data_IF_025104119710
#
_entry.id   IF_025104119710
#
_cell.length_a   1.000
_cell.length_b   1.000
_cell.length_c   1.000
_cell.angle_alpha   90.00
_cell.angle_beta   90.00
_cell.angle_gamma   90.00
#
_symmetry.space_group_name_H-M   'P 1'
#
loop_
_entity.id
_entity.type
_entity.pdbx_description
1 polymer ?
#
# COMPACT_ATOMS: atom_id res chain seq x y z
N UNK A 1 -43.87 0.51 -29.16
CA UNK A 1 -43.70 0.07 -28.36
C UNK A 1 -42.30 -0.38 -27.81
N UNK A 2 -42.14 -1.08 -28.78
CA UNK A 2 -40.54 -1.64 -28.85
C UNK A 2 -39.49 -1.01 -28.45
N UNK A 3 -39.38 0.72 -28.95
CA UNK A 3 -38.41 1.42 -28.46
C UNK A 3 -38.32 1.65 -27.40
N UNK A 4 -39.63 2.13 -26.32
CA UNK A 4 -39.71 2.18 -25.13
C UNK A 4 -38.70 1.07 -24.10
N UNK A 5 -39.48 -0.52 -24.38
CA UNK A 5 -39.05 -1.60 -23.76
C UNK A 5 -36.96 -1.57 -23.73
N UNK A 6 -36.55 -1.22 -25.03
CA UNK A 6 -35.56 -1.34 -25.21
C UNK A 6 -34.59 -0.23 -24.69
N UNK A 7 -35.07 0.53 -24.55
CA UNK A 7 -34.62 2.23 -23.17
C UNK A 7 -35.09 1.68 -21.44
N UNK A 8 -35.90 0.98 -20.92
CA UNK A 8 -35.87 0.57 -20.02
C UNK A 8 -34.25 -0.16 -19.80
N UNK A 9 -34.78 -1.65 -20.49
CA UNK A 9 -33.78 -2.70 -20.67
C UNK A 9 -32.35 -1.73 -20.12
N UNK A 10 -31.56 -1.23 -21.52
CA UNK A 10 -30.58 -0.51 -21.84
C UNK A 10 -30.26 0.58 -20.05
N UNK A 11 -30.98 1.44 -20.33
CA UNK A 11 -31.31 1.68 -18.38
C UNK A 11 -30.94 1.23 -17.36
N UNK A 12 -31.67 0.18 -17.31
CA UNK A 12 -31.42 -0.95 -16.26
C UNK A 12 -30.09 -1.52 -16.19
N UNK A 13 -29.52 -1.82 -17.27
CA UNK A 13 -28.61 -2.43 -17.35
C UNK A 13 -26.93 -1.51 -17.44
N UNK A 14 -26.98 -0.05 -17.63
CA UNK A 14 -26.15 0.57 -17.41
C UNK A 14 -26.16 1.35 -15.78
N UNK A 15 -27.17 1.11 -14.91
CA UNK A 15 -27.05 1.55 -13.51
C UNK A 15 -26.80 0.14 -12.84
N UNK A 16 -26.83 -1.01 -12.81
CA UNK A 16 -27.11 -2.60 -12.09
C UNK A 16 -25.73 -2.95 -12.73
N UNK A 17 -25.29 -2.93 -13.91
CA UNK A 17 -23.81 -3.79 -14.30
C UNK A 17 -22.70 -2.88 -13.82
N UNK A 18 -21.59 -3.20 -13.50
CA UNK A 18 -20.64 -2.69 -13.48
C UNK A 18 -19.98 -2.29 -15.16
N UNK A 19 -20.45 -1.74 -15.73
CA UNK A 19 -20.33 -1.16 -17.00
C UNK A 19 -19.34 0.24 -16.85
N UNK A 20 -19.73 0.79 -16.20
CA UNK A 20 -19.24 2.42 -16.05
C UNK A 20 -18.23 2.55 -15.49
N UNK A 21 -17.51 0.87 -14.49
CA UNK A 21 -16.12 0.98 -13.86
C UNK A 21 -15.72 0.68 -14.71
N UNK A 22 -15.62 0.38 -16.12
CA UNK A 22 -14.46 -0.15 -17.21
C UNK A 22 -14.04 0.24 -17.10
N UNK A 23 -12.70 0.39 -17.11
CA UNK A 23 -11.10 0.83 -16.89
C UNK A 23 -10.53 0.45 -18.29
N UNK A 24 -10.83 -0.57 -19.01
CA UNK A 24 -10.51 -0.75 -20.73
C UNK A 24 -10.61 0.42 -21.55
N UNK A 25 -11.84 1.41 -21.33
CA UNK A 25 -12.30 2.45 -21.99
C UNK A 25 -10.96 4.42 -22.14
N UNK A 26 -10.60 3.96 -20.45
CA UNK A 26 -9.85 4.96 -20.06
C UNK A 26 -8.49 4.64 -20.52
N UNK A 27 -7.74 6.06 -21.38
CA UNK A 27 -6.42 5.80 -21.72
C UNK A 27 -5.72 6.29 -20.36
N UNK A 28 -6.23 6.14 -19.75
CA UNK A 28 -4.68 6.56 -18.28
C UNK A 28 -4.55 5.00 -17.76
N UNK A 29 -3.12 5.37 -17.49
CA UNK A 29 -2.60 3.85 -17.24
C UNK A 29 -1.65 4.42 -15.76
N UNK A 30 -2.05 3.14 -15.08
CA UNK A 30 -1.33 3.69 -13.57
C UNK A 30 -0.01 3.75 -13.67
N UNK A 31 0.55 3.81 -12.42
CA UNK A 31 2.04 4.50 -12.03
C UNK A 31 2.96 3.20 -12.50
N UNK A 32 2.36 1.98 -12.08
CA UNK A 32 3.09 0.74 -12.39
C UNK A 32 3.85 0.59 -13.93
N UNK A 33 2.61 0.56 -14.44
CA UNK A 33 2.80 0.41 -16.00
C UNK A 33 3.23 1.33 -16.69
N UNK A 34 3.16 2.96 -16.16
CA UNK A 34 3.79 3.93 -16.71
C UNK A 34 5.41 3.98 -16.06
N UNK A 35 6.19 3.01 -15.08
CA UNK A 35 7.35 2.99 -14.58
C UNK A 35 7.87 2.23 -15.39
N UNK A 36 7.33 0.93 -15.67
CA UNK A 36 7.77 -0.01 -16.46
C UNK A 36 8.15 -0.10 -17.94
N UNK A 37 7.06 0.80 -18.50
CA UNK A 37 7.27 1.14 -19.86
C UNK A 37 8.21 2.87 -20.26
N UNK A 38 8.01 3.54 -19.00
CA UNK A 38 9.40 4.28 -19.14
C UNK A 38 10.88 4.11 -18.76
N UNK A 39 11.18 2.56 -18.52
CA UNK A 39 12.32 1.80 -18.15
C UNK A 39 12.77 1.08 -19.55
N UNK A 40 11.84 0.77 -20.08
CA UNK A 40 12.12 -0.27 -21.18
C UNK A 40 13.29 0.50 -22.20
N UNK A 41 13.10 1.79 -22.33
CA UNK A 41 14.22 2.20 -23.51
C UNK A 41 15.62 2.67 -23.12
N UNK A 42 15.47 2.62 -21.40
CA UNK A 42 16.76 2.69 -20.85
C UNK A 42 17.44 1.77 -20.45
N UNK A 43 17.17 0.78 -20.67
CA UNK A 43 17.86 -0.76 -20.70
C UNK A 43 16.79 -1.49 -20.30
N UNK A 44 15.89 -2.32 -21.10
CA UNK A 44 14.84 -2.90 -20.40
C UNK A 44 15.38 -4.49 -19.97
N UNK A 45 16.25 -4.59 -20.54
CA UNK A 45 16.77 -6.00 -20.04
C UNK A 45 17.51 -6.03 -18.27
N UNK A 46 17.60 -4.84 -18.03
CA UNK A 46 18.35 -4.67 -16.28
C UNK A 46 16.86 -4.65 -15.61
N UNK A 47 15.69 -4.55 -16.03
CA UNK A 47 14.17 -4.54 -15.06
C UNK A 47 13.88 -5.93 -14.68
N UNK A 48 14.27 -7.14 -15.57
CA UNK A 48 14.42 -8.54 -15.42
C UNK A 48 15.49 -8.77 -14.11
N UNK A 49 14.60 -9.06 -12.91
CA UNK A 49 15.03 -9.59 -11.48
C UNK A 49 15.08 -8.34 -10.59
N UNK A 50 14.72 -7.27 -11.00
CA UNK A 50 14.48 -5.87 -11.03
C UNK A 50 13.50 -5.96 -9.71
N UNK A 51 13.31 -4.47 -9.32
CA UNK A 51 12.60 -4.29 -7.82
C UNK A 51 11.82 -2.79 -8.16
N UNK A 52 10.65 -3.11 -7.92
CA UNK A 52 9.42 -1.99 -8.31
C UNK A 52 9.45 -1.12 -6.76
N UNK A 53 8.94 0.02 -6.66
CA UNK A 53 8.35 0.58 -5.48
C UNK A 53 7.48 1.00 -5.69
N UNK A 54 6.26 1.24 -4.81
CA UNK A 54 4.85 1.41 -5.45
C UNK A 54 4.11 2.55 -4.14
N UNK A 55 3.38 3.37 -4.20
CA UNK A 55 2.64 3.79 -3.13
C UNK A 55 1.90 3.28 -2.62
N UNK A 56 1.27 2.62 -3.41
CA UNK A 56 -0.23 1.86 -3.10
C UNK A 56 -0.45 0.34 -3.90
N UNK A 57 -0.32 -0.44 -2.98
CA UNK A 57 -0.33 -2.25 -3.36
C UNK A 57 -1.14 -2.15 -4.52
N UNK A 58 -0.45 -3.29 -5.65
CA UNK A 58 -1.11 -2.78 -7.23
C UNK A 58 -2.41 -3.43 -7.33
N UNK A 59 -3.07 -3.02 -8.77
CA UNK A 59 -3.92 -4.17 -8.79
C UNK A 59 -3.65 -4.71 -9.57
N UNK A 60 -4.64 -5.90 -9.86
CA UNK A 60 -4.77 -7.15 -10.57
C UNK A 60 -4.16 -7.08 -12.37
N UNK A 61 -4.75 -5.82 -12.74
CA UNK A 61 -4.19 -4.98 -14.08
C UNK A 61 -2.79 -4.69 -13.94
N UNK A 62 -2.13 -4.33 -12.94
CA UNK A 62 -0.79 -3.63 -13.08
C UNK A 62 -0.15 -5.24 -12.83
N UNK A 63 -0.48 -6.00 -11.91
CA UNK A 63 0.35 -7.09 -11.37
C UNK A 63 0.89 -8.54 -12.83
N UNK A 64 0.02 -8.40 -14.02
CA UNK A 64 -0.10 -9.02 -15.03
C UNK A 64 1.53 -8.30 -15.79
N UNK A 65 1.30 -7.09 -15.45
CA UNK A 65 2.69 -6.30 -16.85
C UNK A 65 3.73 -6.41 -15.46
N UNK A 66 3.80 -6.10 -14.60
CA UNK A 66 4.91 -6.64 -13.16
C UNK A 66 5.50 -8.23 -13.52
N UNK A 67 4.78 -8.89 -13.25
CA UNK A 67 4.93 -10.62 -13.69
C UNK A 67 5.61 -10.63 -15.44
N UNK A 68 5.45 -10.32 -15.99
CA UNK A 68 5.69 -10.16 -17.71
C UNK A 68 6.91 -9.44 -17.75
N UNK A 69 7.09 -8.44 -17.53
CA UNK A 69 8.43 -7.46 -17.03
C UNK A 69 9.33 -8.17 -16.50
N UNK A 70 8.62 -9.16 -15.54
CA UNK A 70 10.56 -10.30 -14.95
C UNK A 70 10.74 -9.63 -13.82
N UNK A 71 9.77 -8.55 -13.12
CA UNK A 71 10.13 -8.11 -11.64
C UNK A 71 9.96 -8.76 -10.85
N UNK A 72 11.25 -9.30 -9.69
CA UNK A 72 10.85 -10.16 -8.59
C UNK A 72 10.40 -9.92 -7.38
N UNK A 73 10.71 -8.29 -7.01
CA UNK A 73 10.04 -7.82 -5.40
C UNK A 73 9.33 -6.63 -6.22
N UNK A 74 8.15 -6.29 -5.20
CA UNK A 74 6.98 -5.00 -5.32
C UNK A 74 7.41 -4.62 -4.11
N UNK A 75 7.45 -3.20 -3.99
CA UNK A 75 7.61 -2.86 -2.15
C UNK A 75 6.47 -1.75 -2.82
N UNK A 76 5.11 -2.10 -1.63
CA UNK A 76 4.33 -1.22 -1.27
C UNK A 76 4.22 -0.46 0.13
N UNK A 77 3.60 0.97 0.17
CA UNK A 77 3.46 1.56 1.07
C UNK A 77 2.35 1.15 1.88
N UNK A 78 1.28 1.49 1.60
CA UNK A 78 -0.03 1.20 1.28
C UNK A 78 -1.15 0.28 1.28
N UNK A 79 -1.58 -0.62 2.01
CA UNK A 79 -2.79 -1.57 1.38
C UNK A 79 -3.81 -1.00 0.56
N UNK A 80 -4.50 -2.03 -0.64
CA UNK A 80 -5.20 -1.86 -1.62
C UNK A 80 -5.88 -3.13 -1.20
N UNK A 81 -7.06 -2.38 -0.10
CA UNK A 81 -8.18 -4.12 0.58
C UNK A 81 -8.89 -4.09 -1.31
N UNK A 82 -9.15 -3.90 -1.81
CA UNK A 82 -10.08 -4.17 -3.40
C UNK A 82 -8.89 -4.64 -4.51
N UNK A 83 -7.73 -4.87 -4.19
CA UNK A 83 -6.90 -5.63 -5.11
C UNK A 83 -7.43 -7.22 -5.24
N UNK A 84 -7.35 -7.23 -6.64
CA UNK A 84 -7.19 -9.19 -6.70
C UNK A 84 -6.12 -9.72 -7.06
N UNK A 85 -4.95 -8.82 -7.00
CA UNK A 85 -3.33 -9.43 -7.53
C UNK A 85 -3.18 -10.84 -7.48
N UNK A 86 -3.35 -11.06 -5.87
CA UNK A 86 -2.40 -12.50 -5.29
C UNK A 86 -3.43 -13.59 -6.36
N UNK A 87 -4.52 -13.28 -5.62
CA UNK A 87 -6.07 -14.04 -5.92
C UNK A 87 -6.45 -14.35 -7.36
N UNK A 88 -5.79 -13.50 -8.18
CA UNK A 88 -6.04 -13.47 -9.94
C UNK A 88 -4.56 -14.66 -10.56
N UNK A 89 -3.50 -14.31 -9.86
CA UNK A 89 -2.52 -14.60 -10.47
C UNK A 89 -2.05 -15.16 -9.03
N UNK A 90 -2.24 -16.27 -8.43
CA UNK A 90 -1.50 -16.69 -6.86
C UNK A 90 0.14 -18.06 -7.75
N UNK A 91 -0.47 -18.50 -8.83
CA UNK A 91 0.55 -19.15 -9.84
C UNK A 91 2.01 -18.34 -9.86
N UNK A 92 2.11 -17.00 -10.06
CA UNK A 92 3.07 -16.36 -10.14
C UNK A 92 3.31 -15.36 -9.60
N UNK A 93 2.58 -14.79 -8.25
CA UNK A 93 2.95 -14.20 -7.07
C UNK A 93 2.10 -14.08 -5.67
N UNK A 94 2.92 -13.59 -4.86
CA UNK A 94 2.72 -13.88 -3.45
C UNK A 94 2.73 -12.78 -2.57
N UNK A 95 2.25 -12.97 -1.29
CA UNK A 95 3.10 -11.92 -0.15
C UNK A 95 3.71 -12.88 0.53
N UNK A 96 4.08 -14.17 0.66
CA UNK A 96 5.01 -15.07 1.20
C UNK A 96 6.39 -14.92 0.90
N UNK A 97 6.99 -14.15 1.93
CA UNK A 97 8.54 -14.15 1.87
C UNK A 97 9.63 -15.14 1.71
N UNK A 98 8.95 -16.28 1.64
CA UNK A 98 9.81 -17.87 1.47
C UNK A 98 9.57 -18.61 0.28
N UNK A 99 7.87 -18.25 -0.44
CA UNK A 99 7.98 -18.74 -1.69
C UNK A 99 9.33 -18.13 -3.15
N UNK A 100 9.45 -19.21 -3.21
CA UNK A 100 10.55 -18.75 -4.55
C UNK A 100 10.09 -19.19 -5.80
N UNK A 101 10.57 -18.10 -7.24
CA UNK A 101 10.09 -18.34 -8.94
C UNK A 101 8.80 -17.19 -8.55
N UNK A 102 8.23 -17.52 -8.10
CA UNK A 102 6.67 -16.07 -8.18
C UNK A 102 7.52 -14.19 -7.91
N UNK A 103 6.72 -13.61 -7.83
CA UNK A 103 6.88 -12.09 -7.46
C UNK A 103 6.38 -11.75 -6.31
N UNK A 104 7.06 -11.35 -5.66
CA UNK A 104 6.98 -10.90 -3.78
C UNK A 104 6.77 -9.84 -3.50
N UNK A 105 5.16 -9.74 -3.11
CA UNK A 105 4.61 -8.27 -2.68
C UNK A 105 5.72 -8.29 -1.15
N UNK A 106 6.48 -6.72 -0.68
CA UNK A 106 6.64 -6.53 0.37
C UNK A 106 5.93 -5.62 0.76
N UNK A 107 5.79 -5.23 2.15
CA UNK A 107 5.66 -3.87 2.70
C UNK A 107 6.29 -3.03 2.80
N UNK A 108 6.60 -2.33 3.15
CA UNK A 108 7.57 -1.16 3.03
C UNK A 108 7.55 -1.13 4.39
N UNK A 109 8.80 -1.60 5.25
CA UNK A 109 8.71 -0.95 6.57
C UNK A 109 9.67 -0.58 6.69
N UNK A 110 9.81 1.42 6.60
CA UNK A 110 10.81 1.65 6.89
C UNK A 110 10.89 3.42 6.77
N UNK A 111 11.47 4.01 7.12
CA UNK A 111 11.93 5.55 7.62
C UNK A 111 12.09 6.44 6.23
N UNK A 112 10.95 7.15 5.76
CA UNK A 112 11.06 7.90 4.32
C UNK A 112 12.65 9.02 4.51
N UNK A 113 13.43 9.38 3.49
CA UNK A 113 15.01 9.47 3.84
C UNK A 113 14.59 11.33 4.58
N UNK A 114 13.69 11.74 4.19
CA UNK A 114 12.86 13.41 4.18
C UNK A 114 12.64 13.23 6.17
N UNK A 115 11.95 12.30 6.80
CA UNK A 115 11.08 12.22 7.94
C UNK A 115 12.81 11.51 8.40
N UNK A 116 13.77 10.58 8.41
CA UNK A 116 15.14 10.26 8.90
C UNK A 116 15.33 11.37 9.98
N UNK A 117 15.92 12.31 9.12
CA UNK A 117 16.99 13.38 9.88
C UNK A 117 15.41 13.99 11.02
N UNK A 118 14.09 14.29 10.65
CA UNK A 118 13.67 14.82 11.76
C UNK A 118 13.18 13.65 12.95
N UNK A 119 12.88 12.39 12.96
CA UNK A 119 12.99 11.22 13.98
C UNK A 119 14.66 11.68 14.98
N UNK A 120 15.28 11.54 14.11
CA UNK A 120 16.86 10.77 14.67
C UNK A 120 17.59 12.78 15.30
N UNK A 121 16.94 13.66 14.61
CA UNK A 121 17.21 14.86 15.35
C UNK A 121 16.69 14.64 16.87
N UNK A 122 17.56 15.07 17.06
CA UNK A 122 17.20 16.04 18.95
C UNK A 122 17.53 16.82 18.86
N UNK A 123 16.27 17.51 19.14
CA UNK A 123 15.55 18.77 19.35
C UNK A 123 15.74 19.57 20.51
N UNK A 124 16.09 18.83 21.80
CA UNK A 124 16.82 19.26 22.96
C UNK A 124 18.20 18.86 23.53
N UNK A 125 19.02 19.51 24.21
CA UNK A 125 20.20 19.13 24.68
C UNK A 125 20.53 18.24 25.28
N UNK A 126 21.05 17.35 25.16
CA UNK A 126 21.73 15.85 25.64
C UNK A 126 22.30 15.51 26.56
N UNK A 127 23.56 17.20 26.64
CA UNK A 127 24.04 17.25 27.99
C UNK A 127 23.71 18.49 28.46
N UNK A 128 24.20 19.26 29.87
CA UNK A 128 24.21 20.22 30.66
C UNK A 128 25.54 19.77 31.11
N UNK A 129 26.47 20.79 31.26
CA UNK A 129 27.80 21.01 31.76
C UNK A 129 28.32 19.48 31.88
N UNK A 130 28.68 18.89 30.90
CA UNK A 130 28.96 17.59 30.43
C UNK A 130 28.25 16.29 30.72
N UNK A 131 27.27 16.35 31.88
CA UNK A 131 26.52 15.32 31.97
C UNK A 131 25.39 15.22 31.44
N UNK A 132 24.47 13.66 31.31
CA UNK A 132 23.76 13.62 30.45
C UNK A 132 22.47 13.83 30.98
N UNK A 133 21.65 14.73 30.53
CA UNK A 133 20.35 15.18 30.97
C UNK A 133 19.61 13.91 30.81
N UNK A 134 19.02 13.04 32.35
CA UNK A 134 18.39 12.16 32.19
C UNK A 134 17.02 12.78 32.37
N UNK A 135 16.16 12.55 31.05
CA UNK A 135 14.31 12.41 30.92
C UNK A 135 13.73 11.77 31.86
N UNK A 136 12.98 12.05 33.11
CA UNK A 136 12.02 11.14 33.35
C UNK A 136 10.95 10.27 32.12
N UNK A 137 11.09 9.26 31.99
CA UNK A 137 10.35 8.25 31.14
C UNK A 137 9.32 8.21 31.36
N UNK A 138 8.14 8.27 32.64
CA UNK A 138 6.79 8.29 32.81
C UNK A 138 6.57 10.10 32.27
N UNK A 139 7.26 11.04 31.78
CA UNK A 139 6.74 11.94 31.66
C UNK A 139 7.04 12.44 30.14
N UNK A 140 8.15 11.36 29.27
CA UNK A 140 8.56 12.05 28.48
C UNK A 140 7.53 11.43 27.33
N UNK A 141 7.27 12.24 26.19
CA UNK A 141 6.17 12.08 25.05
C UNK A 141 6.95 11.17 23.93
N UNK A 142 6.64 10.27 23.07
CA UNK A 142 7.23 9.92 21.99
C UNK A 142 7.37 11.10 21.16
N UNK A 143 8.39 10.86 19.70
CA UNK A 143 8.93 12.04 19.25
C UNK A 143 7.98 11.76 18.25
N UNK A 144 6.58 10.91 17.83
CA UNK A 144 5.97 10.25 16.66
C UNK A 144 4.99 9.72 17.74
N UNK A 145 3.95 9.99 17.59
CA UNK A 145 2.32 9.43 18.21
C UNK A 145 1.36 8.38 17.58
N UNK A 146 2.19 8.50 15.94
CA UNK A 146 1.13 7.71 15.00
C UNK A 146 1.54 6.12 15.08
N UNK A 147 0.72 5.26 14.76
CA UNK A 147 0.65 4.36 15.20
C UNK A 147 1.86 3.46 13.61
N UNK A 148 2.28 2.72 13.79
CA UNK A 148 3.03 2.18 11.64
C UNK A 148 2.57 0.92 11.80
N UNK A 149 1.11 0.34 12.69
CA UNK A 149 0.37 -0.81 12.78
C UNK A 149 -0.73 -0.36 11.19
N UNK A 150 -0.88 -1.53 11.01
CA UNK A 150 -2.04 -1.70 9.52
C UNK A 150 -3.22 -0.94 10.25
N UNK A 151 -3.87 -0.41 9.43
CA UNK A 151 -5.43 -0.28 8.88
C UNK A 151 -5.76 -1.02 10.12
N UNK A 152 -6.69 -2.01 9.87
CA UNK A 152 -7.27 -3.21 10.81
C UNK A 152 -6.31 -3.63 12.22
N UNK A 153 -5.48 -3.64 12.38
CA UNK A 153 -5.16 -3.57 13.35
C UNK A 153 -5.14 -2.50 14.93
N UNK A 154 -4.93 -1.27 13.74
CA UNK A 154 -5.12 -0.03 14.75
C UNK A 154 -6.58 0.20 14.99
N UNK A 155 -7.45 0.32 13.69
CA UNK A 155 -9.32 -0.71 14.10
C UNK A 155 -9.63 -1.16 15.00
N UNK A 156 -8.90 -2.70 15.28
CA UNK A 156 -8.86 -3.28 16.38
C UNK A 156 -8.56 -2.91 17.77
N UNK A 157 -7.02 -2.56 18.15
CA UNK A 157 -6.47 -1.91 18.93
C UNK A 157 -7.80 -0.65 19.42
N UNK A 158 -8.54 -0.21 18.25
CA UNK A 158 -9.14 0.88 19.09
C UNK A 158 -10.65 0.61 19.45
N UNK A 159 -10.65 -0.49 19.13
CA UNK A 159 -12.25 -1.38 19.57
C UNK A 159 -11.70 -2.08 20.55
N UNK A 160 -10.50 -2.91 21.33
CA UNK A 160 -10.01 -3.38 22.22
C UNK A 160 -10.23 -2.07 23.36
N UNK A 161 -9.56 -0.79 23.11
CA UNK A 161 -9.18 0.21 23.65
C UNK A 161 -10.96 0.68 24.48
N UNK A 162 -11.82 0.90 23.16
CA UNK A 162 -13.29 1.19 23.53
C UNK A 162 -13.86 0.44 25.05
N UNK A 163 -13.79 -0.93 24.50
CA UNK A 163 -14.75 -2.03 25.17
C UNK A 163 -13.94 -2.00 26.69
N UNK A 164 -12.69 -1.55 26.56
CA UNK A 164 -12.04 -1.27 28.19
C UNK A 164 -12.17 -0.03 28.63
N UNK A 165 -12.73 0.78 28.34
CA UNK A 165 -13.28 2.18 28.70
C UNK A 165 -14.99 1.80 29.12
N UNK A 166 -15.19 1.26 28.56
CA UNK A 166 -16.87 1.00 28.81
C UNK A 166 -16.90 0.25 29.87
N UNK A 167 -15.91 -0.54 30.83
CA UNK A 167 -15.83 -1.43 31.73
C UNK A 167 -15.06 -0.87 33.27
N UNK A 168 -15.10 0.46 32.57
CA UNK A 168 -14.12 1.12 33.79
C UNK A 168 -15.05 2.53 34.75
N UNK A 169 -16.03 2.36 34.03
CA UNK A 169 -17.26 3.15 34.44
C UNK A 169 -18.37 2.89 35.57
N UNK A 170 -17.37 2.03 36.72
CA UNK A 170 -18.60 1.03 37.99
C UNK A 170 -17.68 1.41 38.60
#
# INVERSE_FOLDING_TARGET
MEASKVESVTRHLRQSTGLKDLIEFSRAIHAEMHAILRALPLGGEQIKGGRIYVTTYPCHSCARHIIAAGIKDVYFIEPYRKSLAVKLHDDAMTEDETEQGKVILRQYDGVAPRRFLALYKTNTDRKKNGKLIRANPQLTKPAVKFSLEAIPRLEAMVVERLDLDQFSTR
#
